data_IF_534633421585
#
_entry.id   IF_534633421585
#
_cell.length_a   1.000
_cell.length_b   1.000
_cell.length_c   1.000
_cell.angle_alpha   90.00
_cell.angle_beta   90.00
_cell.angle_gamma   90.00
#
_symmetry.space_group_name_H-M   'P 1'
#
loop_
_entity.id
_entity.type
_entity.pdbx_description
1 polymer ?
#
# COMPACT_ATOMS: atom_id res chain seq x y z
N UNK A 1 -27.42 -5.20 16.60
CA UNK A 1 -26.89 -3.89 17.69
C UNK A 1 -26.03 -3.21 17.11
N UNK A 2 -25.71 -2.48 16.33
CA UNK A 2 -24.42 -1.39 16.10
C UNK A 2 -24.10 -0.99 17.14
N UNK A 3 -23.33 -0.99 18.15
CA UNK A 3 -22.96 -0.70 19.13
C UNK A 3 -22.17 0.30 18.54
N UNK A 4 -21.79 1.92 18.44
CA UNK A 4 -21.25 2.97 17.78
C UNK A 4 -20.67 3.15 19.32
N UNK A 5 -19.67 2.86 19.42
CA UNK A 5 -18.85 3.33 20.33
C UNK A 5 -17.87 4.56 20.23
N UNK A 6 -19.14 5.25 20.60
CA UNK A 6 -18.06 6.94 19.96
C UNK A 6 -16.83 6.48 20.89
N UNK A 7 -16.11 7.60 19.89
CA UNK A 7 -14.74 7.86 19.85
C UNK A 7 -13.60 7.17 21.40
N UNK A 8 -12.33 7.18 21.46
CA UNK A 8 -11.83 6.94 22.55
C UNK A 8 -11.52 8.62 23.20
N UNK A 9 -12.35 9.67 22.72
CA UNK A 9 -12.50 11.49 23.33
C UNK A 9 -12.95 10.88 24.29
N UNK A 10 -12.26 10.96 25.54
CA UNK A 10 -12.73 11.41 26.91
C UNK A 10 -13.10 13.24 26.58
N UNK A 11 -14.32 13.31 26.72
CA UNK A 11 -14.61 14.88 26.60
C UNK A 11 -14.28 14.73 28.07
N UNK A 12 -14.12 15.95 28.27
CA UNK A 12 -13.91 16.19 30.26
C UNK A 12 -15.19 16.45 30.29
N UNK A 13 -15.47 15.67 31.15
CA UNK A 13 -16.88 16.21 32.24
C UNK A 13 -16.41 17.38 32.77
N UNK A 14 -17.63 18.71 33.37
CA UNK A 14 -17.33 20.05 33.32
C UNK A 14 -17.17 18.91 35.52
N UNK A 15 -16.28 20.08 35.78
CA UNK A 15 -16.12 19.77 37.53
C UNK A 15 -17.40 20.72 38.09
N UNK A 16 -17.88 19.55 39.28
CA UNK A 16 -18.64 20.83 40.12
C UNK A 16 -18.22 21.90 40.96
N UNK A 17 -18.86 22.72 40.97
CA UNK A 17 -18.40 24.48 41.50
C UNK A 17 -17.78 24.12 42.48
N UNK A 18 -18.06 23.12 43.91
CA UNK A 18 -17.37 22.86 44.74
C UNK A 18 -16.17 22.11 44.58
N UNK A 19 -15.40 21.63 43.66
CA UNK A 19 -14.31 20.76 43.12
C UNK A 19 -13.85 21.87 42.77
N UNK A 20 -14.14 22.93 41.92
CA UNK A 20 -13.73 24.36 41.27
C UNK A 20 -12.97 25.01 42.17
N UNK A 21 -13.51 25.02 43.51
CA UNK A 21 -13.38 26.32 43.98
C UNK A 21 -11.71 25.80 45.31
N UNK A 22 -11.55 24.63 45.16
CA UNK A 22 -10.52 24.13 45.34
C UNK A 22 -9.19 23.42 44.50
N UNK A 23 -9.24 24.80 43.54
CA UNK A 23 -8.51 24.46 42.33
C UNK A 23 -6.84 25.02 42.83
N UNK A 24 -6.04 24.64 42.83
CA UNK A 24 -4.74 24.72 43.12
C UNK A 24 -3.89 24.33 44.84
N UNK A 25 -4.82 23.95 45.60
CA UNK A 25 -4.67 23.36 47.10
C UNK A 25 -4.60 21.90 46.71
N UNK A 26 -5.10 21.00 46.04
CA UNK A 26 -5.07 19.49 46.36
C UNK A 26 -5.32 18.93 44.78
N UNK A 27 -6.43 19.53 44.09
CA UNK A 27 -6.79 18.86 42.69
C UNK A 27 -5.87 19.24 41.95
N UNK A 28 -5.16 17.96 41.10
CA UNK A 28 -4.55 17.42 40.31
C UNK A 28 -5.26 18.14 38.85
N UNK A 29 -4.93 19.32 38.44
CA UNK A 29 -5.38 19.50 36.74
C UNK A 29 -4.62 18.94 35.75
N UNK A 30 -5.60 19.08 34.75
CA UNK A 30 -4.95 18.43 33.44
C UNK A 30 -3.54 18.61 33.15
N UNK A 31 -2.20 18.49 32.71
CA UNK A 31 -1.52 19.29 32.65
C UNK A 31 -1.22 18.51 30.66
N UNK A 32 -1.25 19.88 30.21
CA UNK A 32 -0.39 19.61 28.74
C UNK A 32 1.16 19.79 28.48
N UNK A 33 1.58 19.10 27.59
CA UNK A 33 3.44 19.14 27.48
C UNK A 33 3.34 18.92 25.99
N UNK A 34 4.49 19.53 25.62
CA UNK A 34 5.02 19.65 24.04
C UNK A 34 6.44 19.20 23.57
N UNK A 35 6.32 18.36 23.07
CA UNK A 35 8.01 17.57 22.58
C UNK A 35 7.96 18.23 21.01
N UNK A 36 9.30 18.48 21.30
CA UNK A 36 9.85 18.91 19.81
C UNK A 36 10.65 17.54 19.61
N UNK A 37 10.40 16.43 18.32
CA UNK A 37 11.11 15.85 17.69
C UNK A 37 11.86 16.39 16.23
N UNK A 38 12.85 16.23 15.77
CA UNK A 38 14.06 16.54 15.32
C UNK A 38 13.88 15.23 14.39
N UNK A 39 13.45 15.29 12.35
CA UNK A 39 13.44 14.52 12.19
C UNK A 39 14.96 14.79 11.02
N UNK A 40 15.98 13.55 10.80
CA UNK A 40 16.96 14.12 9.59
C UNK A 40 17.21 13.64 8.36
N UNK A 41 16.91 13.62 7.56
CA UNK A 41 16.50 12.79 6.04
C UNK A 41 17.89 13.20 5.59
N UNK A 42 18.60 11.61 5.17
CA UNK A 42 20.72 11.85 4.75
C UNK A 42 19.92 11.33 2.80
N UNK A 43 20.30 12.37 1.97
CA UNK A 43 20.47 12.21 0.76
C UNK A 43 21.97 11.38 0.45
N UNK A 44 20.79 10.08 -0.42
CA UNK A 44 22.12 9.03 -0.84
C UNK A 44 22.32 9.30 -2.43
N UNK A 45 22.77 9.20 -2.97
CA UNK A 45 22.97 8.82 -4.46
C UNK A 45 23.03 7.36 -4.80
N UNK A 46 22.72 7.12 -6.12
CA UNK A 46 23.31 5.94 -6.91
C UNK A 46 23.76 5.92 -8.09
N UNK A 47 24.44 5.38 -8.78
CA UNK A 47 25.01 5.06 -9.61
C UNK A 47 25.24 4.30 -10.36
N UNK A 48 24.75 3.69 -11.35
CA UNK A 48 24.40 2.69 -12.37
C UNK A 48 25.96 2.71 -13.48
N UNK A 49 26.35 1.65 -14.35
CA UNK A 49 27.68 1.48 -14.94
C UNK A 49 27.07 0.29 -16.34
N UNK A 50 27.19 1.06 -17.05
CA UNK A 50 27.33 0.13 -18.56
C UNK A 50 27.91 0.01 -19.79
N UNK A 51 28.79 -0.97 -19.67
CA UNK A 51 30.01 -0.68 -20.53
C UNK A 51 29.57 -1.74 -21.90
N UNK A 52 29.81 -0.86 -23.43
CA UNK A 52 29.45 -1.96 -24.41
C UNK A 52 31.31 -1.83 -25.42
N UNK A 53 31.42 -2.96 -26.09
CA UNK A 53 32.12 -2.97 -26.93
C UNK A 53 32.12 -2.58 -27.96
N UNK A 54 32.71 -2.19 -29.15
CA UNK A 54 32.56 -1.56 -30.29
C UNK A 54 32.33 -2.33 -31.34
N UNK A 55 32.27 -3.43 -31.52
CA UNK A 55 31.98 -4.77 -32.18
C UNK A 55 30.67 -4.67 -32.38
N UNK A 56 30.07 -4.78 -30.82
CA UNK A 56 28.63 -4.91 -30.15
C UNK A 56 28.04 -3.70 -30.81
N UNK A 57 28.33 -2.38 -30.83
CA UNK A 57 27.94 -1.42 -31.43
C UNK A 57 27.96 -1.39 -32.57
N UNK A 58 28.86 -1.88 -33.64
CA UNK A 58 28.43 -1.97 -35.06
C UNK A 58 27.78 -3.10 -35.48
N UNK A 59 27.65 -4.14 -34.44
CA UNK A 59 26.63 -5.57 -34.94
C UNK A 59 25.90 -5.22 -34.88
N UNK A 60 25.03 -4.27 -33.86
CA UNK A 60 23.66 -3.63 -33.59
C UNK A 60 22.92 -2.48 -34.62
N UNK A 61 24.10 -1.95 -35.37
CA UNK A 61 23.63 -0.79 -36.00
C UNK A 61 23.69 -1.82 -37.96
N UNK A 62 24.55 -3.01 -37.96
CA UNK A 62 24.48 -3.34 -39.14
C UNK A 62 23.66 -4.39 -39.25
N UNK A 63 22.78 -5.07 -38.15
CA UNK A 63 22.22 -6.09 -38.51
C UNK A 63 20.67 -5.69 -37.91
N UNK A 64 20.46 -4.63 -36.66
CA UNK A 64 19.33 -4.02 -36.10
C UNK A 64 18.94 -2.96 -36.38
N UNK A 65 20.05 -1.76 -36.87
CA UNK A 65 19.59 -0.40 -37.07
C UNK A 65 19.44 0.21 -36.02
N UNK A 66 19.94 -0.44 -34.62
CA UNK A 66 19.44 -0.07 -33.44
C UNK A 66 20.78 0.98 -32.84
N UNK A 67 21.03 2.08 -32.64
CA UNK A 67 21.81 2.59 -31.62
C UNK A 67 22.16 2.39 -29.75
N UNK A 68 23.76 1.45 -30.24
CA UNK A 68 23.71 0.82 -28.87
C UNK A 68 23.86 2.14 -27.58
N UNK A 69 24.30 2.97 -28.09
CA UNK A 69 24.09 4.11 -26.46
C UNK A 69 22.77 4.31 -26.49
N UNK A 70 22.03 4.70 -27.26
CA UNK A 70 20.84 5.20 -26.74
C UNK A 70 20.34 4.11 -26.03
N UNK A 71 19.85 2.56 -26.90
CA UNK A 71 19.18 1.92 -25.89
C UNK A 71 20.07 1.17 -24.41
N UNK A 72 21.02 1.65 -24.49
CA UNK A 72 21.80 1.08 -23.18
C UNK A 72 21.74 2.18 -22.29
N UNK A 73 21.18 3.89 -22.26
CA UNK A 73 20.37 4.89 -21.88
C UNK A 73 19.09 4.47 -21.41
N UNK A 74 17.83 4.17 -22.32
CA UNK A 74 17.06 3.86 -22.07
C UNK A 74 17.24 3.01 -20.77
N UNK A 75 17.76 1.57 -20.91
CA UNK A 75 17.70 0.31 -20.09
C UNK A 75 18.64 0.85 -18.57
N UNK A 76 19.48 1.87 -18.68
CA UNK A 76 19.81 2.43 -17.47
C UNK A 76 18.50 2.99 -16.87
N UNK A 77 18.04 4.11 -17.99
CA UNK A 77 17.08 4.88 -17.22
C UNK A 77 16.03 4.00 -16.53
N UNK A 78 15.14 2.77 -16.96
CA UNK A 78 14.34 2.01 -16.26
C UNK A 78 14.93 1.47 -15.38
N UNK A 79 16.04 0.49 -15.26
CA UNK A 79 16.39 -0.07 -13.90
C UNK A 79 16.28 0.68 -12.94
N UNK A 80 17.52 2.30 -12.74
CA UNK A 80 17.32 3.32 -11.70
C UNK A 80 15.77 3.40 -11.60
N UNK A 81 14.77 3.80 -12.52
CA UNK A 81 13.26 3.77 -12.07
C UNK A 81 12.74 2.90 -10.91
N UNK A 82 13.24 1.62 -11.99
CA UNK A 82 12.47 0.12 -11.00
C UNK A 82 13.20 0.33 -9.61
N UNK A 83 14.89 0.90 -9.78
CA UNK A 83 15.16 0.27 -8.42
C UNK A 83 14.76 1.33 -7.32
N UNK A 84 14.40 2.26 -7.68
CA UNK A 84 13.95 3.47 -7.12
C UNK A 84 12.37 3.18 -6.29
N UNK A 85 11.72 2.66 -7.19
CA UNK A 85 9.83 2.32 -6.90
C UNK A 85 9.97 1.18 -6.30
N UNK A 86 11.02 0.35 -6.06
CA UNK A 86 11.20 -1.01 -5.50
C UNK A 86 11.37 -0.30 -3.77
N UNK A 87 12.10 0.80 -3.84
CA UNK A 87 12.52 0.85 -2.09
C UNK A 87 11.82 1.69 -1.51
N UNK A 88 10.89 2.16 -2.59
CA UNK A 88 9.92 3.38 -1.75
C UNK A 88 8.33 2.25 -1.39
N UNK A 89 8.19 1.40 -1.95
CA UNK A 89 7.38 0.28 -1.66
C UNK A 89 8.16 -0.76 -0.51
N UNK A 90 8.96 -1.17 -0.51
CA UNK A 90 9.79 -1.74 0.99
C UNK A 90 9.73 -0.80 2.00
N UNK A 91 9.44 0.78 1.87
CA UNK A 91 10.42 1.57 2.85
C UNK A 91 8.56 1.58 3.38
N UNK A 92 7.67 1.63 2.68
CA UNK A 92 6.05 2.26 3.11
C UNK A 92 5.67 0.67 3.52
N UNK A 93 5.99 -0.63 3.27
CA UNK A 93 5.83 -1.64 4.23
C UNK A 93 6.07 -1.89 4.89
N UNK A 94 7.65 -1.46 6.02
CA UNK A 94 8.47 -1.65 6.88
C UNK A 94 8.18 -0.46 7.92
N UNK A 95 7.53 0.45 7.30
CA UNK A 95 7.23 1.80 8.03
C UNK A 95 5.49 2.08 8.54
N UNK A 96 5.17 1.22 7.11
CA UNK A 96 3.60 1.28 7.62
C UNK A 96 2.99 0.70 8.97
N UNK A 97 2.12 1.03 9.58
CA UNK A 97 0.95 0.40 10.37
C UNK A 97 0.49 -1.35 9.99
N UNK A 98 0.94 -1.93 10.95
CA UNK A 98 0.06 -3.58 10.69
C UNK A 98 -1.36 -2.91 10.81
N UNK A 99 -2.64 -3.74 9.61
CA UNK A 99 -3.42 -3.89 9.08
C UNK A 99 -4.52 -4.40 10.18
N UNK A 100 -5.58 -4.19 10.31
CA UNK A 100 -6.86 -4.61 10.95
C UNK A 100 -6.78 -5.32 12.37
N UNK A 101 -6.61 -4.78 13.35
CA UNK A 101 -6.71 -5.20 14.36
C UNK A 101 -7.42 -6.68 14.82
N UNK A 102 -8.41 -6.89 13.79
CA UNK A 102 -9.85 -7.21 14.12
C UNK A 102 -9.86 -9.11 13.51
N UNK A 103 -8.67 -8.98 12.47
CA UNK A 103 -8.23 -10.44 12.00
C UNK A 103 -7.49 -10.85 13.57
N UNK A 104 -7.83 -12.30 13.17
CA UNK A 104 -6.90 -13.33 14.16
C UNK A 104 -5.51 -12.67 14.89
N UNK A 105 -4.75 -13.01 13.69
CA UNK A 105 -3.81 -12.15 13.62
C UNK A 105 -3.40 -11.17 12.61
N UNK A 106 -3.27 -10.10 13.27
CA UNK A 106 -3.03 -8.66 12.96
C UNK A 106 -1.70 -8.33 11.88
N UNK A 107 -2.48 -7.96 10.88
CA UNK A 107 -1.19 -7.53 9.19
C UNK A 107 -1.76 -9.19 8.05
N UNK A 108 -2.14 -10.59 8.94
CA UNK A 108 -2.90 -11.49 7.95
C UNK A 108 -4.46 -11.51 8.02
N UNK A 109 -4.77 -12.16 6.83
CA UNK A 109 -6.26 -12.39 6.81
C UNK A 109 -6.33 -13.45 6.38
N UNK A 110 -6.62 -14.44 6.95
CA UNK A 110 -6.78 -15.44 6.49
C UNK A 110 -8.25 -15.96 6.23
N UNK A 111 -8.40 -17.07 4.79
CA UNK A 111 -9.70 -16.96 4.44
C UNK A 111 -10.28 -18.33 5.11
N UNK A 112 -10.06 -18.71 6.21
CA UNK A 112 -10.52 -20.12 7.03
C UNK A 112 -10.69 -19.70 8.06
N UNK A 113 -10.02 -18.41 8.60
CA UNK A 113 -10.56 -17.73 9.95
C UNK A 113 -11.42 -16.57 10.10
N UNK A 114 -11.10 -15.77 8.93
CA UNK A 114 -11.07 -14.32 9.24
C UNK A 114 -12.44 -14.35 8.61
N UNK A 115 -12.73 -15.07 7.42
CA UNK A 115 -13.83 -14.93 6.61
C UNK A 115 -15.00 -16.19 6.72
N UNK A 116 -16.24 -15.28 6.97
CA UNK A 116 -17.24 -16.82 7.04
C UNK A 116 -18.06 -16.83 5.76
N UNK A 117 -18.22 -17.90 4.91
CA UNK A 117 -18.46 -18.25 4.03
C UNK A 117 -18.51 -19.52 3.63
N UNK A 118 -19.67 -20.36 3.10
CA UNK A 118 -19.51 -21.65 2.57
C UNK A 118 -18.00 -21.92 0.97
N UNK A 119 -18.62 -20.85 0.48
CA UNK A 119 -18.08 -20.91 -1.30
C UNK A 119 -16.69 -19.85 -1.06
N UNK A 120 -16.32 -20.33 -1.78
CA UNK A 120 -14.62 -19.48 -2.32
C UNK A 120 -14.90 -18.04 -2.27
N UNK A 121 -15.71 -17.90 -3.32
CA UNK A 121 -16.28 -16.52 -3.40
C UNK A 121 -16.71 -15.78 -2.50
N UNK A 122 -17.42 -16.01 -1.73
CA UNK A 122 -18.00 -15.63 -0.72
C UNK A 122 -16.65 -15.15 0.54
N UNK A 123 -16.01 -15.89 0.83
CA UNK A 123 -14.87 -15.82 1.88
C UNK A 123 -14.02 -14.41 1.07
N UNK A 124 -13.62 -14.59 0.06
CA UNK A 124 -13.19 -13.54 -0.79
C UNK A 124 -13.87 -11.75 -0.35
N UNK A 125 -14.97 -11.98 -0.70
CA UNK A 125 -15.90 -11.21 -0.37
C UNK A 125 -15.66 -10.44 1.16
N UNK A 126 -15.09 -11.28 2.07
CA UNK A 126 -14.45 -10.92 3.24
C UNK A 126 -13.24 -10.05 3.48
N UNK A 127 -12.69 -10.29 2.49
CA UNK A 127 -11.58 -9.62 2.52
C UNK A 127 -11.63 -8.29 2.06
N UNK A 128 -12.57 -8.09 1.10
CA UNK A 128 -13.23 -6.45 0.98
C UNK A 128 -13.51 -5.80 1.73
N UNK A 129 -13.98 -6.48 2.79
CA UNK A 129 -14.70 -5.53 3.94
C UNK A 129 -13.68 -5.39 4.85
N UNK A 130 -12.59 -6.29 5.08
CA UNK A 130 -11.10 -6.09 5.77
C UNK A 130 -10.90 -4.66 5.21
N UNK A 131 -10.15 -4.63 3.67
CA UNK A 131 -9.71 -3.90 3.09
C UNK A 131 -10.66 -2.10 3.30
N UNK A 132 -11.65 -2.27 2.96
CA UNK A 132 -12.62 -1.17 3.70
C UNK A 132 -12.68 -0.82 5.01
N UNK A 133 -12.12 -1.52 5.95
CA UNK A 133 -12.15 -1.04 7.52
C UNK A 133 -10.48 -0.60 7.48
N UNK A 134 -9.40 -0.86 6.77
CA UNK A 134 -8.23 -0.59 6.84
C UNK A 134 -7.73 0.51 5.97
N UNK A 135 -8.63 1.04 5.35
CA UNK A 135 -8.46 2.26 4.58
C UNK A 135 -9.45 3.75 5.43
N UNK A 136 -10.59 2.92 6.33
CA UNK A 136 -11.02 3.50 7.39
C UNK A 136 -9.91 4.22 8.29
N UNK A 137 -9.50 3.26 8.98
CA UNK A 137 -8.39 3.33 9.97
C UNK A 137 -7.28 4.53 9.50
N UNK A 138 -6.80 4.38 8.30
CA UNK A 138 -6.06 5.47 7.90
C UNK A 138 -6.91 6.46 7.92
N UNK A 139 -8.13 6.55 7.46
CA UNK A 139 -9.03 8.14 8.08
C UNK A 139 -8.98 8.76 9.43
N UNK A 140 -8.87 7.64 10.21
CA UNK A 140 -8.88 7.88 11.29
C UNK A 140 -7.80 8.62 12.38
N UNK A 141 -6.89 7.81 11.68
CA UNK A 141 -5.46 8.45 12.38
C UNK A 141 -4.76 9.44 11.86
N UNK A 142 -4.98 9.60 10.37
CA UNK A 142 -4.02 10.66 9.51
C UNK A 142 -5.38 12.08 9.66
N UNK A 143 -6.78 12.04 9.74
CA UNK A 143 -7.76 12.61 9.63
C UNK A 143 -7.72 13.44 8.67
N UNK A 144 -6.96 12.98 7.34
CA UNK A 144 -6.85 14.13 6.02
C UNK A 144 -7.77 13.32 4.75
N UNK A 145 -7.81 11.59 4.76
CA UNK A 145 -8.36 10.86 4.16
C UNK A 145 -8.57 9.37 3.72
N UNK A 146 -9.22 8.58 3.61
CA UNK A 146 -8.99 6.84 3.22
C UNK A 146 -8.08 6.74 2.46
N UNK A 147 -7.70 5.88 2.51
CA UNK A 147 -6.72 5.10 1.50
C UNK A 147 -7.38 4.84 -0.02
N UNK A 148 -6.52 5.90 -1.13
CA UNK A 148 -7.64 5.47 -2.29
C UNK A 148 -6.52 4.74 -3.36
N UNK A 149 -5.39 3.96 -3.34
CA UNK A 149 -4.86 2.92 -4.02
C UNK A 149 -4.53 1.60 -3.13
N UNK A 150 -4.31 0.40 -4.08
CA UNK A 150 -4.12 -0.73 -3.19
C UNK A 150 -2.71 -1.63 -4.22
N UNK A 151 -1.56 -2.10 -3.74
CA UNK A 151 -0.50 -2.28 -4.05
C UNK A 151 -0.82 -4.24 -3.72
N UNK A 152 -0.85 -5.32 -5.25
CA UNK A 152 -1.16 -6.74 -4.43
C UNK A 152 -0.03 -7.13 -5.08
N UNK A 153 -0.08 -8.41 -4.95
CA UNK A 153 0.75 -9.40 -6.21
C UNK A 153 -0.61 -10.20 -6.91
N UNK A 154 -0.32 -10.69 -8.18
CA UNK A 154 -0.93 -10.98 -9.11
C UNK A 154 -2.04 -11.99 -8.38
N UNK A 155 -1.85 -12.67 -7.78
CA UNK A 155 -2.89 -13.99 -7.03
C UNK A 155 -4.01 -13.56 -6.50
N UNK A 156 -3.39 -11.82 -5.50
CA UNK A 156 -4.99 -10.87 -5.15
C UNK A 156 -5.90 -10.60 -6.03
N UNK A 157 -5.01 -10.20 -6.64
CA UNK A 157 -5.74 -9.41 -8.03
C UNK A 157 -5.94 -10.14 -8.71
N UNK A 158 -5.73 -11.53 -9.15
CA UNK A 158 -7.45 -12.78 -9.45
C UNK A 158 -8.27 -13.21 -8.56
N UNK A 159 -7.48 -13.06 -7.15
CA UNK A 159 -8.84 -13.47 -6.46
C UNK A 159 -9.90 -12.39 -6.49
N UNK A 160 -9.88 -10.71 -6.40
CA UNK A 160 -10.11 -10.29 -5.88
C UNK A 160 -10.97 -10.17 -7.89
N UNK A 161 -10.86 -10.30 -8.62
CA UNK A 161 -11.31 -10.63 -10.05
C UNK A 161 -12.30 -11.38 -9.54
N UNK A 162 -12.01 -12.75 -9.53
CA UNK A 162 -13.13 -13.72 -9.61
C UNK A 162 -14.10 -13.50 -8.11
N UNK A 163 -13.74 -12.69 -7.13
CA UNK A 163 -14.96 -12.43 -6.52
C UNK A 163 -15.29 -11.36 -7.33
N UNK A 164 -15.58 -10.83 -8.36
CA UNK A 164 -16.30 -10.05 -9.11
C UNK A 164 -16.24 -8.69 -8.45
N UNK A 165 -15.69 -8.04 -7.53
CA UNK A 165 -15.69 -6.71 -7.41
C UNK A 165 -14.88 -6.12 -7.85
N UNK A 166 -14.04 -6.50 -8.87
CA UNK A 166 -12.64 -5.32 -9.46
C UNK A 166 -13.28 -5.15 -11.18
N UNK A 167 -12.97 -4.13 -11.12
CA UNK A 167 -13.40 -4.00 -12.73
C UNK A 167 -12.05 -3.76 -13.21
N UNK A 168 -11.90 -4.76 -14.34
CA UNK A 168 -10.32 -4.34 -15.21
C UNK A 168 -10.78 -3.14 -16.09
N UNK A 169 -9.38 -2.71 -15.92
CA UNK A 169 -9.40 -1.66 -17.11
C UNK A 169 -9.51 -2.66 -18.19
N UNK A 170 -10.18 -1.65 -19.53
CA UNK A 170 -11.03 -2.37 -20.77
C UNK A 170 -9.28 -2.88 -21.44
N UNK A 171 -8.48 -2.01 -21.23
CA UNK A 171 -7.01 -2.50 -22.07
C UNK A 171 -6.34 -3.15 -21.32
N UNK A 172 -6.46 -3.96 -20.46
CA UNK A 172 -5.72 -5.00 -19.61
C UNK A 172 -6.84 -6.31 -19.84
N UNK A 173 -8.01 -6.21 -20.51
CA UNK A 173 -8.82 -7.32 -20.41
C UNK A 173 -8.76 -8.05 -21.99
N UNK A 174 -7.97 -7.57 -22.99
CA UNK A 174 -7.43 -7.50 -24.33
C UNK A 174 -6.00 -7.91 -24.67
N UNK A 175 -4.99 -7.19 -23.12
CA UNK A 175 -3.73 -7.59 -23.61
C UNK A 175 -3.44 -8.15 -22.21
N UNK A 176 -2.99 -8.88 -21.75
CA UNK A 176 -1.88 -9.27 -20.72
C UNK A 176 -0.51 -8.87 -20.98
N UNK A 177 -0.28 -7.63 -21.71
CA UNK A 177 0.84 -6.91 -21.77
C UNK A 177 1.01 -6.07 -20.56
N UNK A 178 2.30 -6.29 -20.19
CA UNK A 178 2.45 -5.15 -18.93
C UNK A 178 2.95 -3.89 -19.44
N UNK A 179 2.44 -2.50 -19.25
CA UNK A 179 2.63 -1.87 -20.05
C UNK A 179 4.18 -1.52 -20.20
N UNK A 180 4.78 -0.86 -21.17
CA UNK A 180 6.23 -0.86 -21.34
C UNK A 180 6.91 -0.13 -20.30
N UNK A 181 6.05 1.23 -19.81
CA UNK A 181 6.09 1.81 -18.63
C UNK A 181 6.33 0.73 -17.45
N UNK A 182 5.68 -0.19 -17.15
CA UNK A 182 5.91 -0.94 -15.56
C UNK A 182 4.77 -0.66 -15.21
N UNK A 183 3.49 0.11 -15.25
CA UNK A 183 2.58 0.27 -15.03
C UNK A 183 1.78 -0.52 -14.54
N UNK A 184 2.03 -1.56 -14.21
CA UNK A 184 0.71 -2.60 -13.49
C UNK A 184 -0.99 -2.52 -13.21
N UNK A 185 -1.29 -1.25 -13.45
CA UNK A 185 -2.78 -1.00 -13.15
C UNK A 185 -3.79 -2.15 -13.67
N UNK A 186 -3.96 -2.56 -12.60
CA UNK A 186 -4.84 -4.01 -12.59
C UNK A 186 -6.43 -3.68 -12.79
N UNK A 187 -7.08 -2.36 -12.35
CA UNK A 187 -8.52 -1.93 -12.31
C UNK A 187 -8.70 -1.16 -10.88
N UNK A 188 -10.23 -0.71 -11.27
CA UNK A 188 -11.41 0.06 -9.97
C UNK A 188 -11.87 -1.39 -9.18
N UNK A 189 -11.41 -1.20 -7.87
CA UNK A 189 -12.13 -2.35 -6.93
C UNK A 189 -13.55 -1.25 -6.26
N UNK A 190 -14.47 -1.63 -6.46
CA UNK A 190 -15.69 -0.81 -6.16
C UNK A 190 -15.90 0.68 -6.24
N UNK A 191 -15.72 1.13 -7.73
CA UNK A 191 -15.37 2.24 -7.93
C UNK A 191 -14.62 3.31 -7.07
N UNK A 192 -14.10 2.81 -6.67
CA UNK A 192 -12.98 3.49 -5.61
C UNK A 192 -11.53 3.49 -5.51
N UNK A 193 -11.48 2.20 -5.18
CA UNK A 193 -9.85 1.77 -5.38
C UNK A 193 -8.62 1.40 -6.36
N UNK A 194 -8.02 2.28 -6.80
CA UNK A 194 -7.47 1.72 -7.82
C UNK A 194 -6.18 0.40 -7.25
N UNK A 195 -6.18 -0.48 -8.09
CA UNK A 195 -5.39 -1.72 -7.89
C UNK A 195 -4.29 -2.10 -9.00
N UNK A 196 -3.09 -2.15 -7.87
CA UNK A 196 -2.04 -2.18 -8.90
C UNK A 196 -1.42 -3.28 -8.45
N UNK A 197 -0.42 -4.01 -9.61
CA UNK A 197 0.06 -5.14 -9.23
C UNK A 197 1.23 -5.11 -8.95
N UNK A 198 2.48 -5.42 -8.42
CA UNK A 198 3.36 -5.42 -8.22
C UNK A 198 3.69 -7.28 -8.75
N UNK A 199 4.76 -6.46 -10.16
CA UNK A 199 5.30 -8.04 -10.19
C UNK A 199 6.70 -8.34 -10.20
N UNK A 200 7.02 -7.77 -9.09
CA UNK A 200 8.32 -8.31 -8.30
C UNK A 200 8.28 -8.68 -6.64
N UNK A 201 6.52 -9.41 -6.53
CA UNK A 201 6.03 -9.41 -5.10
C UNK A 201 6.38 -10.92 -4.97
N UNK A 202 6.87 -11.73 -4.92
CA UNK A 202 7.20 -13.16 -4.80
C UNK A 202 5.83 -14.13 -4.63
N UNK A 203 5.86 -14.35 -5.39
CA UNK A 203 4.44 -15.55 -5.47
C UNK A 203 4.77 -16.75 -5.10
N UNK A 204 5.83 -17.29 -3.85
CA UNK A 204 6.46 -18.19 -3.21
C UNK A 204 4.97 -18.64 -2.52
N UNK A 205 4.48 -19.11 -2.59
CA UNK A 205 4.34 -20.42 -2.34
C UNK A 205 3.24 -20.48 -0.97
N UNK A 206 3.22 -19.47 -0.37
CA UNK A 206 2.53 -19.52 0.80
C UNK A 206 1.77 -17.99 1.71
N UNK A 207 1.61 -16.78 1.26
CA UNK A 207 1.65 -15.53 1.57
C UNK A 207 1.36 -14.73 0.53
N UNK A 208 0.62 -15.14 -0.34
CA UNK A 208 -0.11 -13.57 -1.42
C UNK A 208 -0.26 -12.49 -0.36
N UNK A 209 0.70 -11.46 -0.58
CA UNK A 209 0.94 -9.93 -0.29
C UNK A 209 -0.13 -9.09 -1.29
N UNK A 210 -0.57 -8.49 -0.14
CA UNK A 210 -1.32 -7.21 -0.52
C UNK A 210 -1.26 -5.68 0.44
N UNK A 211 -1.21 -4.46 0.36
CA UNK A 211 -0.51 -3.28 0.53
C UNK A 211 -1.49 -2.38 0.27
#
# INVERSE_FOLDING_TARGET
>A
QMCIRDSTYTTGAGVATSTAEGFGDSTTLNEMAFSIEKTTVTAKSRALKAEYTVELAQDLKAVHGLDAESELSNILSQEILSEINREVIRTIYKVAKTGSASTATAGTFDLDVDSNGRWSVERFKGLLFNIERDANVIAQDTRRGKGNFIICSSDVASALAMAGVLDYAPALSTNLNVDDTGNTFAGVLNGRYRVYIDPYSANTGAASQFY
#
